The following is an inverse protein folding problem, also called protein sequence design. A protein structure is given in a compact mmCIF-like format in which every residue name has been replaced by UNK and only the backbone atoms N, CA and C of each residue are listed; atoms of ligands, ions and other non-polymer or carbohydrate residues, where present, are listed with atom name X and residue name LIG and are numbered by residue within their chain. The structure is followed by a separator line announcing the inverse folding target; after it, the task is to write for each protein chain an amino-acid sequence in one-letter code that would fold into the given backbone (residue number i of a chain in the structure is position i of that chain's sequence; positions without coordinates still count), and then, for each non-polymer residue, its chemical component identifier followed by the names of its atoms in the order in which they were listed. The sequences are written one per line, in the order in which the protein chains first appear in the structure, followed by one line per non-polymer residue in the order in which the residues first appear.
data_IF_405882011115
#
_entry.id   IF_405882011115
#
_cell.length_a   1.000
_cell.length_b   1.000
_cell.length_c   1.000
_cell.angle_alpha   90.00
_cell.angle_beta   90.00
_cell.angle_gamma   90.00
#
_symmetry.space_group_name_H-M   'P 1'
#
loop_
_entity.id
_entity.type
_entity.pdbx_description
1 polymer ?
#
# COMPACT_ATOMS: atom_id res chain seq x y z
N UNK A 1 2.46 31.76 -8.25
CA UNK A 1 1.86 30.58 -7.40
C UNK A 1 0.71 29.74 -8.94
N UNK A 2 0.95 28.97 -8.84
CA UNK A 2 0.58 28.22 -10.12
C UNK A 2 -1.15 27.73 -9.72
N UNK A 3 -2.30 27.56 -10.39
CA UNK A 3 -3.44 27.36 -9.99
C UNK A 3 -3.14 25.84 -9.26
N UNK A 4 -3.98 26.02 -7.95
CA UNK A 4 -4.44 24.07 -7.39
C UNK A 4 -5.36 23.72 -8.58
N UNK A 5 -4.27 23.35 -9.54
CA UNK A 5 -5.21 21.96 -10.25
C UNK A 5 -5.60 20.64 -9.63
N UNK A 6 -6.84 20.91 -9.31
CA UNK A 6 -7.60 19.88 -8.25
C UNK A 6 -6.93 18.71 -9.30
N UNK A 7 -5.87 17.92 -8.75
CA UNK A 7 -5.89 16.17 -8.76
C UNK A 7 -7.18 15.48 -8.86
N UNK A 8 -8.05 16.05 -8.40
CA UNK A 8 -9.30 15.28 -8.49
C UNK A 8 -10.37 15.76 -9.38
N UNK A 9 -10.35 15.20 -10.77
CA UNK A 9 -11.28 15.44 -11.35
C UNK A 9 -12.81 14.59 -11.57
N UNK A 10 -13.97 15.39 -11.18
CA UNK A 10 -15.46 14.28 -11.56
C UNK A 10 -15.71 14.76 -12.49
N UNK A 11 -16.24 13.51 -12.81
CA UNK A 11 -16.82 13.07 -14.43
C UNK A 11 -18.24 12.44 -14.12
N UNK A 12 -19.39 12.98 -14.23
CA UNK A 12 -21.02 12.63 -13.74
C UNK A 12 -20.71 11.79 -12.28
N UNK A 13 -21.04 10.77 -11.98
CA UNK A 13 -20.88 10.15 -10.51
C UNK A 13 -19.58 9.08 -10.76
N UNK A 14 -18.51 9.47 -11.42
CA UNK A 14 -17.00 8.87 -10.99
C UNK A 14 -15.86 10.18 -11.12
N UNK A 15 -15.12 9.34 -10.30
CA UNK A 15 -13.95 10.43 -9.75
C UNK A 15 -12.68 10.01 -10.22
N UNK A 16 -11.47 10.67 -11.38
CA UNK A 16 -10.53 10.25 -11.75
C UNK A 16 -9.38 11.24 -10.58
N UNK A 17 -8.20 10.34 -10.10
CA UNK A 17 -7.37 10.65 -9.27
C UNK A 17 -5.76 10.66 -10.07
N UNK A 18 -5.35 12.13 -10.58
CA UNK A 18 -4.26 12.43 -11.35
C UNK A 18 -3.21 12.29 -9.79
N UNK A 19 -2.83 11.10 -9.81
CA UNK A 19 -1.42 11.16 -8.46
C UNK A 19 -0.07 10.54 -9.32
N UNK A 20 0.94 10.79 -8.55
CA UNK A 20 2.22 10.01 -8.86
C UNK A 20 2.00 7.97 -8.32
N UNK A 21 2.79 7.43 -9.01
CA UNK A 21 2.47 6.06 -8.34
C UNK A 21 3.00 5.98 -6.88
N UNK A 22 3.73 6.63 -6.41
CA UNK A 22 4.02 6.75 -4.70
C UNK A 22 2.79 7.48 -4.14
N UNK A 23 2.27 8.28 -4.31
CA UNK A 23 0.85 8.95 -3.96
C UNK A 23 -0.03 7.76 -4.04
N UNK A 24 -0.64 6.91 -5.08
CA UNK A 24 -1.26 5.31 -5.27
C UNK A 24 -0.42 4.73 -4.19
N UNK A 25 0.70 4.21 -3.89
CA UNK A 25 0.86 3.57 -2.96
C UNK A 25 0.74 4.02 -1.69
N UNK A 26 0.51 4.88 -1.57
CA UNK A 26 0.37 5.64 0.06
C UNK A 26 -1.17 5.40 0.58
N UNK A 27 -1.78 5.31 -0.85
CA UNK A 27 -3.23 5.49 -0.73
C UNK A 27 -3.61 4.32 -0.25
N UNK A 28 -3.19 3.21 -1.16
CA UNK A 28 -2.99 1.75 -1.14
C UNK A 28 -2.86 1.11 0.77
N UNK A 29 -1.43 1.81 0.78
CA UNK A 29 -1.48 1.39 2.25
C UNK A 29 -2.14 2.03 3.48
N UNK A 30 -2.77 3.32 3.26
CA UNK A 30 -3.50 3.77 4.15
C UNK A 30 -4.93 2.98 4.29
N UNK A 31 -5.55 2.90 3.02
CA UNK A 31 -6.71 2.33 3.24
C UNK A 31 -6.54 0.95 3.54
N UNK A 32 -5.44 -0.30 3.62
CA UNK A 32 -5.53 -1.61 3.88
C UNK A 32 -4.87 -1.46 5.61
N UNK A 33 -4.58 0.07 5.91
CA UNK A 33 -3.74 -0.44 7.21
C UNK A 33 -5.27 0.10 8.13
N UNK A 34 -6.21 0.80 7.45
CA UNK A 34 -7.97 0.80 7.83
C UNK A 34 -8.66 0.02 7.92
N UNK A 35 -8.54 -0.76 7.23
CA UNK A 35 -9.61 -2.15 6.90
C UNK A 35 -9.04 -3.11 7.48
N UNK A 36 -7.92 -3.29 7.67
CA UNK A 36 -6.81 -4.15 8.87
C UNK A 36 -7.11 -4.04 10.34
N UNK A 37 -7.13 -2.25 10.54
CA UNK A 37 -7.73 -2.36 11.76
C UNK A 37 -9.27 -2.13 12.34
N UNK A 38 -9.98 -2.01 11.68
CA UNK A 38 -11.23 -2.21 11.42
C UNK A 38 -11.90 -3.73 11.53
N UNK A 39 -12.42 -4.37 12.56
CA UNK A 39 -12.51 -5.59 12.81
C UNK A 39 -14.00 -5.96 12.08
N UNK A 40 -14.55 -5.28 11.55
CA UNK A 40 -15.84 -5.18 11.22
C UNK A 40 -15.72 -4.94 9.50
N UNK A 41 -14.41 -4.81 8.63
CA UNK A 41 -14.70 -4.66 7.47
C UNK A 41 -13.57 -5.44 7.06
N UNK A 42 -14.87 -6.54 5.83
CA UNK A 42 -13.60 -7.24 5.47
C UNK A 42 -13.17 -6.54 4.09
N UNK A 43 -12.19 -7.18 3.99
CA UNK A 43 -10.42 -6.40 3.40
C UNK A 43 -11.07 -6.97 1.72
N UNK A 44 -11.61 -8.04 1.98
CA UNK A 44 -11.97 -8.45 0.30
C UNK A 44 -13.01 -8.26 -0.18
N UNK A 45 -13.89 -7.75 0.18
CA UNK A 45 -15.07 -7.09 0.05
C UNK A 45 -15.07 -5.78 -0.93
N UNK A 46 -13.76 -4.93 -0.65
CA UNK A 46 -13.50 -3.52 -1.29
C UNK A 46 -12.68 -3.59 -2.44
N UNK A 47 -14.13 -3.86 -3.58
CA UNK A 47 -13.71 -3.38 -5.35
C UNK A 47 -12.62 -2.43 -5.01
N UNK A 48 -12.22 -1.35 -4.42
CA UNK A 48 -11.55 0.12 -4.77
C UNK A 48 -9.89 -0.82 -4.53
N UNK A 49 -9.94 -1.26 -3.07
CA UNK A 49 -8.56 -2.01 -3.29
C UNK A 49 -7.94 -3.05 -3.41
N UNK A 50 -8.80 -3.88 -4.28
CA UNK A 50 -8.81 -4.77 -5.24
C UNK A 50 -8.23 -3.99 -6.32
N UNK A 51 -9.04 -3.54 -6.42
CA UNK A 51 -8.21 -2.53 -8.13
C UNK A 51 -7.11 -1.59 -7.85
N UNK A 52 -6.61 -1.40 -6.79
CA UNK A 52 -5.31 -0.54 -6.54
C UNK A 52 -4.17 -1.66 -6.29
N UNK A 53 -4.78 -2.45 -5.87
CA UNK A 53 -3.46 -3.82 -5.68
C UNK A 53 -3.04 -4.50 -7.03
N UNK A 54 -4.21 -4.41 -7.96
CA UNK A 54 -3.98 -4.90 -9.21
C UNK A 54 -2.87 -4.33 -9.85
N UNK A 55 -3.37 -2.87 -10.09
CA UNK A 55 -2.28 -1.67 -10.63
C UNK A 55 -1.59 -1.63 -10.25
N UNK A 56 -1.22 -1.76 -8.84
CA UNK A 56 0.17 -1.30 -8.23
C UNK A 56 0.88 -2.78 -8.32
N UNK A 57 0.52 -3.63 -8.30
CA UNK A 57 1.15 -5.12 -9.05
C UNK A 57 1.49 -5.53 -10.25
N UNK A 58 0.61 -4.77 -11.37
CA UNK A 58 1.13 -4.82 -12.93
C UNK A 58 2.48 -3.85 -13.06
N UNK A 59 2.73 -2.24 -12.48
CA UNK A 59 3.83 -1.30 -11.90
C UNK A 59 5.07 -1.86 -11.19
N UNK A 60 4.81 -2.75 -10.57
CA UNK A 60 5.67 -3.57 -9.72
C UNK A 60 6.21 -4.37 -10.32
N UNK A 61 5.38 -4.99 -11.29
CA UNK A 61 5.57 -6.23 -12.02
C UNK A 61 6.93 -5.70 -13.01
N UNK A 62 6.42 -4.89 -13.93
CA UNK A 62 6.38 -3.77 -14.54
C UNK A 62 8.25 -3.14 -14.25
N UNK A 63 8.92 -3.09 -13.03
CA UNK A 63 9.76 -2.94 -12.48
C UNK A 63 10.78 -4.00 -11.94
N UNK A 64 10.54 -5.26 -12.44
CA UNK A 64 11.10 -6.47 -12.17
C UNK A 64 10.60 -6.63 -11.02
N UNK A 65 9.95 -6.16 -9.79
CA UNK A 65 9.63 -6.73 -8.65
C UNK A 65 8.31 -8.01 -8.67
N UNK A 66 9.08 -9.07 -7.89
CA UNK A 66 8.30 -10.21 -7.80
C UNK A 66 7.15 -10.07 -6.62
N UNK A 67 5.87 -9.44 -7.14
CA UNK A 67 4.95 -9.30 -6.43
C UNK A 67 4.60 -10.82 -5.35
N UNK A 68 4.94 -11.96 -5.75
CA UNK A 68 4.59 -13.13 -5.04
C UNK A 68 5.33 -13.20 -3.76
N UNK A 69 6.25 -12.58 -3.42
CA UNK A 69 7.54 -12.47 -2.68
C UNK A 69 6.67 -11.15 -1.76
N UNK A 70 6.29 -11.39 -0.28
CA UNK A 70 5.80 -10.37 0.66
C UNK A 70 7.01 -9.56 0.44
N UNK A 71 7.95 -9.74 1.04
CA UNK A 71 9.50 -8.98 1.28
C UNK A 71 9.34 -8.27 0.24
N UNK A 72 9.39 -8.40 -1.53
CA UNK A 72 9.24 -8.01 -2.63
C UNK A 72 8.38 -6.67 -2.56
N UNK A 73 7.40 -7.12 -2.40
CA UNK A 73 6.18 -6.34 -2.38
C UNK A 73 5.87 -5.17 -1.23
N UNK A 74 6.29 -5.56 -0.29
CA UNK A 74 6.64 -4.22 0.82
C UNK A 74 7.72 -3.75 0.73
N UNK A 75 9.00 -3.95 -0.06
CA UNK A 75 9.75 -2.94 -0.47
C UNK A 75 9.18 -2.36 -1.44
N UNK A 76 8.86 -2.63 -2.69
CA UNK A 76 8.31 -1.85 -3.67
C UNK A 76 6.88 -0.60 -3.37
N UNK A 77 6.39 -1.09 -2.27
CA UNK A 77 5.47 -0.09 -1.60
C UNK A 77 5.94 1.11 -0.51
N UNK A 78 7.47 0.54 -0.30
CA UNK A 78 8.18 1.65 0.29
C UNK A 78 8.11 1.51 1.45
N UNK A 79 7.01 0.19 2.37
CA UNK A 79 6.94 0.25 3.51
C UNK A 79 8.00 1.00 4.63
N UNK A 80 7.90 1.96 5.27
CA UNK A 80 8.95 2.42 6.01
C UNK A 80 8.77 1.94 7.27
N UNK A 81 7.64 0.73 7.55
CA UNK A 81 7.98 0.05 8.52
C UNK A 81 9.37 -0.47 8.47
N UNK A 82 10.41 -0.24 7.91
CA UNK A 82 12.07 -0.56 8.18
C UNK A 82 12.42 -1.11 9.54
N UNK A 83 11.66 -2.49 10.49
CA UNK A 83 11.88 -3.46 11.18
C UNK A 83 12.52 -4.33 10.06
N UNK A 84 13.67 -4.21 9.77
CA UNK A 84 14.55 -4.87 9.32
C UNK A 84 14.36 -7.02 9.87
N UNK A 85 14.19 -7.57 8.88
CA UNK A 85 14.11 -8.74 9.12
C UNK A 85 14.84 -8.95 10.22
N UNK A 86 16.23 -8.83 10.68
CA UNK A 86 16.89 -8.68 11.80
C UNK A 86 16.70 -8.18 12.90
N UNK A 87 15.69 -7.12 12.90
CA UNK A 87 14.96 -6.52 14.54
C UNK A 87 13.72 -7.14 14.64
N UNK A 88 13.11 -7.83 13.54
CA UNK A 88 11.90 -8.63 14.14
C UNK A 88 12.92 -10.10 15.08
N UNK A 89 13.72 -10.51 14.23
CA UNK A 89 14.79 -11.86 15.08
C UNK A 89 14.81 -11.24 16.62
N UNK A 90 15.39 -9.73 16.87
CA UNK A 90 16.13 -9.40 17.79
C UNK A 90 15.19 -9.41 18.90
N UNK A 91 14.32 -8.88 18.41
CA UNK A 91 12.66 -8.86 19.96
C UNK A 91 12.52 -10.14 19.79
N UNK A 92 11.95 -11.19 19.16
CA UNK A 92 11.93 -12.85 19.75
C UNK A 92 12.87 -13.26 20.33
N UNK A 93 14.58 -12.82 20.07
CA UNK A 93 15.68 -13.46 21.26
C UNK A 93 15.01 -12.53 22.88
N UNK A 94 14.85 -11.46 22.75
CA UNK A 94 14.58 -10.67 24.22
C UNK A 94 13.69 -11.43 24.47
N UNK A 95 12.14 -11.18 24.16
CA UNK A 95 11.08 -12.01 24.85
C UNK A 95 11.11 -13.77 25.43
N UNK A 96 12.47 -14.25 25.33
CA UNK A 96 12.79 -15.49 25.66
C UNK A 96 13.67 -15.32 26.33
N UNK A 97 13.93 -14.17 26.81
CA UNK A 97 15.39 -14.37 27.79
C UNK A 97 14.74 -13.41 29.40
N UNK A 98 13.39 -12.87 29.12
CA UNK A 98 12.56 -12.58 30.73
C UNK A 98 11.63 -13.71 31.23
#
# INVERSE_FOLDING_TARGET
MSPLESHITKQQSRFALDCSLDELKRIYQALFSQLRTDSGADIDESDLLLDLQVVLQREARAEGVDVSTHSEWSRFLGDPSGTSCEQRYADYREKKRS
#
